data_IF_499261683569
#
_entry.id   IF_499261683569
#
_cell.length_a   1.000
_cell.length_b   1.000
_cell.length_c   1.000
_cell.angle_alpha   90.00
_cell.angle_beta   90.00
_cell.angle_gamma   90.00
#
_symmetry.space_group_name_H-M   'P 1'
#
loop_
_entity.id
_entity.type
_entity.pdbx_description
1 polymer ?
#
# COMPACT_ATOMS: atom_id res chain seq x y z
N UNK A 1 -3.15 -31.46 19.52
CA UNK A 1 -4.10 -30.71 20.20
C UNK A 1 -4.65 -30.45 21.32
N UNK A 2 -4.86 -29.35 22.05
CA UNK A 2 -5.92 -29.99 23.38
C UNK A 2 -7.04 -28.81 22.74
N UNK A 3 -7.94 -29.19 23.92
CA UNK A 3 -9.56 -28.29 23.52
C UNK A 3 -9.03 -26.71 23.28
N UNK A 4 -8.35 -26.26 24.33
CA UNK A 4 -7.82 -24.86 24.17
C UNK A 4 -7.35 -24.64 23.29
N UNK A 5 -6.17 -25.47 22.13
CA UNK A 5 -6.00 -25.19 20.84
C UNK A 5 -6.67 -24.61 19.92
N UNK A 6 -8.40 -24.65 19.61
CA UNK A 6 -8.93 -25.01 18.55
C UNK A 6 -9.40 -23.69 18.48
N UNK A 7 -9.08 -22.85 19.01
CA UNK A 7 -9.59 -20.83 19.40
C UNK A 7 -8.32 -20.27 18.84
N UNK A 8 -7.11 -20.77 19.00
CA UNK A 8 -6.11 -19.75 18.72
C UNK A 8 -5.83 -19.26 17.24
N UNK A 9 -5.99 -17.68 17.31
CA UNK A 9 -5.54 -17.46 16.23
C UNK A 9 -4.14 -17.28 15.98
N UNK A 10 -3.63 -17.39 14.68
CA UNK A 10 -2.14 -17.28 13.95
C UNK A 10 -1.69 -15.81 14.48
N UNK A 11 -0.61 -15.76 15.04
CA UNK A 11 0.37 -14.57 15.44
C UNK A 11 -0.32 -13.46 14.72
N UNK A 12 -0.59 -12.38 15.12
CA UNK A 12 -0.74 -10.73 14.49
C UNK A 12 -2.12 -11.07 13.28
N UNK A 13 -3.16 -11.73 13.87
CA UNK A 13 -4.11 -11.92 13.27
C UNK A 13 -5.39 -12.26 14.85
N UNK A 14 -6.12 -10.51 14.48
CA UNK A 14 -7.17 -10.99 15.97
C UNK A 14 -8.28 -10.30 15.17
N UNK A 15 -9.39 -10.99 16.03
CA UNK A 15 -10.63 -10.42 15.96
C UNK A 15 -11.43 -8.90 16.92
N UNK A 16 -11.59 -8.09 15.52
CA UNK A 16 -11.67 -6.57 15.91
C UNK A 16 -13.42 -6.91 17.10
N UNK A 17 -13.35 -6.67 18.00
CA UNK A 17 -14.68 -6.70 18.99
C UNK A 17 -15.22 -5.54 19.12
N UNK A 18 -16.89 -5.19 19.19
CA UNK A 18 -17.49 -4.37 19.45
C UNK A 18 -16.56 -3.96 20.78
N UNK A 19 -16.41 -2.55 21.25
CA UNK A 19 -17.55 -1.34 20.73
C UNK A 19 -15.96 -1.00 19.14
N UNK A 20 -15.21 -1.58 19.55
CA UNK A 20 -14.34 -0.96 18.28
C UNK A 20 -14.64 -1.33 16.75
N UNK A 21 -15.40 -2.33 16.33
CA UNK A 21 -15.56 -2.78 15.46
C UNK A 21 -16.31 -1.79 14.71
N UNK A 22 -17.23 -0.99 15.19
CA UNK A 22 -18.11 -0.22 14.87
C UNK A 22 -17.75 1.18 14.53
N UNK A 23 -16.86 1.50 15.74
CA UNK A 23 -16.03 2.98 15.02
C UNK A 23 -15.25 2.93 13.98
N UNK A 24 -14.10 1.65 14.01
CA UNK A 24 -13.88 1.41 12.51
C UNK A 24 -14.48 1.59 11.63
N UNK A 25 -15.58 0.71 11.40
CA UNK A 25 -16.48 0.68 10.52
C UNK A 25 -17.29 2.26 10.42
N UNK A 26 -17.50 2.75 11.38
CA UNK A 26 -17.82 4.34 11.12
C UNK A 26 -16.48 5.47 10.34
N UNK A 27 -15.35 5.14 11.13
CA UNK A 27 -14.47 5.67 10.31
C UNK A 27 -14.32 5.63 8.92
N UNK A 28 -13.85 3.92 8.56
CA UNK A 28 -14.19 3.70 7.30
C UNK A 28 -15.13 4.11 6.19
N UNK A 29 -16.51 4.33 6.39
CA UNK A 29 -17.23 5.28 5.83
C UNK A 29 -17.13 6.65 5.82
N UNK A 30 -16.92 7.57 6.85
CA UNK A 30 -16.23 8.76 6.98
C UNK A 30 -15.49 9.01 5.85
N UNK A 31 -14.29 8.44 6.04
CA UNK A 31 -13.11 8.36 5.20
C UNK A 31 -13.34 7.85 3.45
N UNK A 32 -14.38 7.15 3.40
CA UNK A 32 -14.96 6.84 1.54
C UNK A 32 -15.87 7.70 1.45
N UNK A 33 -16.96 8.33 1.87
CA UNK A 33 -17.59 9.52 1.75
C UNK A 33 -16.74 11.31 1.44
N UNK A 34 -15.46 11.06 2.16
CA UNK A 34 -14.64 12.21 1.99
C UNK A 34 -14.24 12.02 0.36
N UNK A 35 -13.10 10.87 0.33
CA UNK A 35 -12.87 10.60 -1.01
C UNK A 35 -14.18 10.58 -2.44
N UNK A 36 -15.33 9.93 -1.65
CA UNK A 36 -16.35 10.47 -3.02
C UNK A 36 -16.84 11.89 -3.36
N UNK A 37 -16.43 12.81 -1.98
CA UNK A 37 -16.94 14.11 -2.57
C UNK A 37 -15.73 15.12 -3.01
N UNK A 38 -14.36 14.23 -3.23
CA UNK A 38 -13.33 14.91 -4.02
C UNK A 38 -14.12 14.11 -5.20
N UNK A 39 -14.34 13.55 -5.70
CA UNK A 39 -14.92 13.15 -6.99
C UNK A 39 -14.03 11.80 -7.26
N UNK A 40 -13.54 10.72 -6.47
CA UNK A 40 -12.94 9.52 -6.45
C UNK A 40 -13.81 8.30 -6.43
N UNK A 41 -14.22 7.53 -7.66
CA UNK A 41 -14.84 6.66 -7.36
C UNK A 41 -14.73 4.92 -7.05
N UNK A 42 -15.47 4.30 -6.06
CA UNK A 42 -15.03 3.55 -5.17
C UNK A 42 -14.94 2.04 -5.90
N UNK A 43 -13.71 1.16 -5.36
CA UNK A 43 -13.60 0.24 -6.59
C UNK A 43 -13.35 -0.90 -5.31
N UNK A 44 -13.89 -1.76 -5.53
CA UNK A 44 -13.96 -3.15 -4.57
C UNK A 44 -13.31 -4.27 -5.20
N UNK A 45 -11.94 -4.60 -5.36
CA UNK A 45 -11.39 -5.44 -5.79
C UNK A 45 -11.31 -7.05 -5.42
N UNK A 46 -11.62 -7.86 -6.11
CA UNK A 46 -11.12 -9.34 -5.10
C UNK A 46 -10.20 -9.55 -3.76
N UNK A 47 -10.28 -10.21 -3.19
CA UNK A 47 -9.12 -11.14 -1.90
C UNK A 47 -7.77 -11.43 -2.63
N UNK A 48 -7.99 -11.87 -3.70
CA UNK A 48 -7.14 -12.83 -4.59
C UNK A 48 -7.23 -12.75 -6.02
N UNK A 49 -5.93 -12.98 -6.63
CA UNK A 49 -5.48 -12.57 -8.12
C UNK A 49 -4.48 -13.51 -8.44
N UNK A 50 -4.29 -13.92 -9.58
CA UNK A 50 -3.37 -14.25 -9.98
C UNK A 50 -1.84 -13.61 -10.12
N UNK A 51 -0.87 -13.96 -9.77
CA UNK A 51 0.37 -13.71 -9.38
C UNK A 51 1.16 -12.70 -10.61
N UNK A 52 0.86 -13.14 -11.69
CA UNK A 52 1.13 -11.97 -12.53
C UNK A 52 0.56 -10.94 -12.74
N UNK A 53 -0.99 -10.60 -12.16
CA UNK A 53 -1.30 -9.76 -12.42
C UNK A 53 -0.86 -8.71 -10.96
N UNK A 54 -0.43 -9.58 -9.78
CA UNK A 54 -0.33 -8.62 -8.68
C UNK A 54 0.41 -7.96 -8.46
N UNK A 55 1.86 -8.81 -9.22
CA UNK A 55 2.89 -8.55 -9.39
C UNK A 55 3.81 -7.16 -10.26
N UNK A 56 2.62 -7.01 -11.03
CA UNK A 56 2.91 -6.18 -12.47
C UNK A 56 3.62 -4.92 -11.92
N UNK A 57 4.48 -4.11 -12.25
CA UNK A 57 4.88 -2.67 -11.61
C UNK A 57 5.31 -2.90 -10.13
N UNK A 58 5.23 -3.82 -9.63
CA UNK A 58 5.77 -3.84 -8.13
C UNK A 58 6.96 -4.29 -8.14
N UNK A 59 7.28 -3.55 -6.70
CA UNK A 59 8.64 -3.78 -5.63
C UNK A 59 8.96 -5.52 -5.30
N UNK A 60 10.39 -5.90 -5.00
CA UNK A 60 10.08 -7.32 -4.42
C UNK A 60 9.78 -7.76 -3.10
N UNK A 61 9.73 -6.70 -2.20
CA UNK A 61 9.27 -6.91 -1.26
C UNK A 61 7.43 -7.01 -1.17
N UNK A 62 6.82 -6.73 -1.96
CA UNK A 62 5.81 -6.61 -2.23
C UNK A 62 5.41 -8.40 -2.36
N UNK A 63 6.36 -8.83 -2.59
CA UNK A 63 5.97 -10.19 -3.17
C UNK A 63 6.37 -11.23 -1.61
N UNK A 64 7.35 -10.45 -1.26
CA UNK A 64 7.77 -11.27 -0.15
C UNK A 64 6.36 -11.24 1.16
N UNK A 65 5.59 -10.11 1.36
CA UNK A 65 4.50 -10.03 1.77
C UNK A 65 3.11 -10.57 1.56
N UNK A 66 3.40 -11.08 0.00
CA UNK A 66 2.54 -12.09 -0.32
C UNK A 66 2.14 -13.43 0.04
N UNK A 67 0.55 -13.29 0.48
CA UNK A 67 0.57 -15.12 0.72
C UNK A 67 0.08 -15.58 -0.49
N UNK A 68 0.89 -17.07 -0.73
CA UNK A 68 0.56 -17.57 -2.22
C UNK A 68 -0.14 -19.18 -1.91
N UNK A 69 -0.83 -19.02 -2.86
CA UNK A 69 -1.91 -19.85 -3.38
C UNK A 69 -2.29 -20.53 -4.22
N UNK A 70 -2.45 -21.82 -4.20
CA UNK A 70 -2.94 -22.82 -5.59
C UNK A 70 -3.83 -22.89 -5.70
N UNK A 71 -4.34 -22.52 -7.16
CA UNK A 71 -5.98 -22.23 -7.87
C UNK A 71 -6.03 -23.90 -7.89
N UNK A 72 -7.16 -24.54 -7.21
CA UNK A 72 -7.30 -25.78 -7.27
C UNK A 72 -8.18 -26.06 -8.98
N UNK A 73 -8.65 -25.24 -9.34
CA UNK A 73 -9.25 -25.26 -10.53
C UNK A 73 -8.13 -25.85 -12.02
N UNK A 74 -7.21 -24.69 -11.73
CA UNK A 74 -6.48 -24.38 -13.19
C UNK A 74 -4.93 -24.73 -12.30
N UNK A 75 -4.45 -25.10 -11.30
CA UNK A 75 -3.41 -25.39 -10.96
C UNK A 75 -2.06 -24.07 -11.02
N UNK A 76 -2.87 -22.85 -11.29
CA UNK A 76 -2.19 -21.38 -11.33
C UNK A 76 -1.62 -21.05 -9.82
N UNK A 77 -0.75 -20.07 -9.83
CA UNK A 77 -0.23 -19.53 -8.64
C UNK A 77 -1.43 -18.06 -8.28
N UNK A 78 -2.22 -18.17 -7.40
CA UNK A 78 -2.70 -16.70 -6.74
C UNK A 78 -1.86 -15.84 -5.56
N UNK A 79 -1.58 -15.01 -5.34
CA UNK A 79 -1.83 -14.31 -3.89
C UNK A 79 -2.74 -13.69 -3.40
N UNK A 80 -2.95 -13.45 -1.75
CA UNK A 80 -3.91 -13.28 -1.46
C UNK A 80 -3.37 -11.14 -1.07
N UNK A 81 -3.67 -10.43 -1.72
CA UNK A 81 -3.00 -9.36 -1.84
C UNK A 81 -2.64 -8.64 -0.48
N UNK A 82 -1.17 -7.91 -0.76
CA UNK A 82 -0.61 -7.24 0.29
C UNK A 82 -1.02 -5.98 0.31
N UNK A 83 -1.53 -5.83 -0.96
CA UNK A 83 -1.77 -4.46 -1.39
C UNK A 83 -2.75 -4.21 -1.87
N UNK A 84 -3.60 -2.94 -2.08
CA UNK A 84 -4.56 -2.85 -3.29
C UNK A 84 -4.36 -1.87 -4.46
N UNK A 85 -2.93 -1.25 -4.25
CA UNK A 85 -2.68 -0.50 -4.96
C UNK A 85 -2.24 -0.98 -6.73
N UNK A 86 -1.88 -2.29 -6.98
CA UNK A 86 -1.82 -2.98 -8.10
C UNK A 86 -2.83 -3.25 -8.72
N UNK A 87 -3.72 -3.74 -7.88
CA UNK A 87 -5.47 -3.82 -8.13
C UNK A 87 -5.89 -3.10 -8.87
N UNK A 88 -5.79 -1.39 -8.43
CA UNK A 88 -6.37 0.09 -8.80
C UNK A 88 -5.75 -0.10 -10.02
N UNK A 89 -4.64 0.15 -10.21
CA UNK A 89 -3.95 0.37 -11.39
C UNK A 89 -4.37 -0.88 -12.79
N UNK A 90 -4.41 -2.19 -12.24
CA UNK A 90 -5.17 -3.04 -13.13
C UNK A 90 -6.66 -2.61 -13.72
N UNK A 91 -7.38 -2.09 -12.87
CA UNK A 91 -8.14 -1.57 -13.43
C UNK A 91 -8.54 -0.17 -14.20
N UNK A 92 -7.88 0.73 -13.60
CA UNK A 92 -7.71 1.79 -14.69
C UNK A 92 -7.44 1.28 -16.10
N UNK A 93 -5.73 0.31 -16.30
CA UNK A 93 -5.19 -0.03 -17.17
C UNK A 93 -6.51 -0.81 -18.01
N UNK A 94 -7.00 -1.61 -17.39
CA UNK A 94 -7.92 -2.84 -18.17
C UNK A 94 -9.15 -3.21 -18.07
N UNK A 95 -10.13 -2.21 -16.78
CA UNK A 95 -11.36 -2.60 -16.56
C UNK A 95 -11.89 -1.38 -17.52
N UNK A 96 -11.78 -0.04 -16.73
CA UNK A 96 -12.06 1.06 -17.37
C UNK A 96 -11.51 1.48 -18.43
N UNK A 97 -10.35 1.31 -18.62
CA UNK A 97 -9.59 1.88 -20.21
C UNK A 97 -9.78 3.50 -20.65
N UNK A 98 -9.96 4.09 -20.25
CA UNK A 98 -10.17 5.91 -19.93
C UNK A 98 -9.17 6.24 -20.33
N UNK A 99 -9.07 7.40 -21.26
CA UNK A 99 -7.69 7.59 -21.75
C UNK A 99 -7.52 9.02 -21.05
N UNK A 100 -7.96 9.81 -19.94
CA UNK A 100 -8.20 10.97 -18.57
C UNK A 100 -7.93 10.91 -17.99
N UNK A 101 -8.14 11.63 -17.23
CA UNK A 101 -7.59 11.37 -15.69
C UNK A 101 -8.75 10.60 -14.65
N UNK A 102 -8.45 9.21 -14.23
CA UNK A 102 -9.09 8.52 -13.53
C UNK A 102 -8.72 8.77 -12.14
N UNK A 103 -9.85 8.70 -11.25
CA UNK A 103 -9.85 9.14 -9.77
C UNK A 103 -10.59 7.63 -9.17
N UNK A 104 -10.07 6.60 -8.22
CA UNK A 104 -10.14 5.03 -7.65
C UNK A 104 -10.18 5.75 -6.53
N UNK A 105 -11.15 5.32 -5.40
CA UNK A 105 -10.60 4.95 -3.96
C UNK A 105 -11.11 3.51 -3.76
N UNK A 106 -10.89 3.10 -2.07
CA UNK A 106 -11.03 1.77 -1.72
C UNK A 106 -10.60 1.48 -0.26
N UNK A 107 -10.92 0.62 0.21
CA UNK A 107 -11.10 0.21 1.63
C UNK A 107 -11.08 -0.96 1.52
N UNK A 108 -10.23 -1.54 2.38
CA UNK A 108 -10.73 -3.20 2.28
C UNK A 108 -9.49 -3.86 3.21
N UNK A 109 -9.64 -4.94 3.75
CA UNK A 109 -8.11 -6.06 4.47
C UNK A 109 -7.38 -6.46 3.17
N UNK A 110 -6.22 -5.92 3.54
CA UNK A 110 -4.77 -6.78 3.10
C UNK A 110 -4.47 -7.70 4.63
N UNK A 111 -3.46 -8.66 3.65
CA UNK A 111 -3.09 -9.55 3.96
C UNK A 111 -1.51 -9.94 3.72
N UNK A 112 -0.94 -9.94 5.22
CA UNK A 112 1.13 -9.45 4.97
C UNK A 112 1.43 -11.40 5.51
N UNK A 113 2.39 -11.97 4.78
CA UNK A 113 3.01 -12.86 5.11
C UNK A 113 3.70 -12.67 6.79
N UNK A 114 4.35 -11.24 6.99
CA UNK A 114 5.05 -10.80 7.82
C UNK A 114 4.52 -9.96 8.43
N UNK A 115 4.61 -9.60 9.65
CA UNK A 115 4.46 -8.01 10.30
C UNK A 115 4.99 -6.72 9.65
N UNK A 116 4.56 -5.63 9.19
CA UNK A 116 5.48 -4.94 8.93
C UNK A 116 6.46 -3.99 9.91
N UNK A 117 5.88 -3.97 10.95
CA UNK A 117 6.72 -3.68 12.03
C UNK A 117 6.27 -4.64 13.47
N UNK A 118 7.15 -4.40 14.55
CA UNK A 118 6.89 -5.49 15.46
C UNK A 118 5.78 -5.34 16.46
N UNK A 119 4.87 -4.30 16.10
CA UNK A 119 3.61 -3.93 16.76
C UNK A 119 2.10 -3.90 15.46
N UNK A 120 2.40 -3.80 14.48
CA UNK A 120 1.29 -4.10 13.44
C UNK A 120 0.97 -5.46 13.14
N UNK A 121 -0.32 -5.76 13.52
CA UNK A 121 -1.14 -6.83 12.58
C UNK A 121 -0.59 -7.36 11.32
N UNK A 122 -1.22 -8.56 10.77
CA UNK A 122 -1.12 -8.87 9.46
C UNK A 122 -2.22 -9.18 8.34
N UNK A 123 -3.16 -7.94 9.54
CA UNK A 123 -4.35 -8.32 8.84
C UNK A 123 -4.97 -6.78 8.54
N UNK A 124 -4.40 -5.79 8.53
CA UNK A 124 -4.70 -4.37 8.42
C UNK A 124 -5.98 -3.98 7.40
N UNK A 125 -6.86 -3.37 7.81
CA UNK A 125 -7.77 -2.74 6.77
C UNK A 125 -7.02 -1.66 5.99
N UNK A 126 -6.72 -1.30 4.76
CA UNK A 126 -6.20 -0.64 3.92
C UNK A 126 -7.46 0.34 3.33
N UNK A 127 -7.02 1.48 3.55
CA UNK A 127 -7.79 2.62 3.04
C UNK A 127 -7.17 3.52 2.32
N UNK A 128 -7.60 4.19 0.56
CA UNK A 128 -6.54 4.27 -0.09
C UNK A 128 -7.10 5.05 -1.48
N UNK A 129 -6.52 5.98 -2.07
CA UNK A 129 -6.93 6.71 -3.37
C UNK A 129 -5.98 6.71 -4.63
N UNK A 130 -6.26 6.23 -5.45
CA UNK A 130 -5.15 6.27 -6.60
C UNK A 130 -5.85 7.48 -7.59
N UNK A 131 -4.92 8.38 -8.42
CA UNK A 131 -4.70 9.46 -9.84
C UNK A 131 -4.35 8.96 -10.34
N UNK A 132 -4.86 8.13 -11.77
CA UNK A 132 -3.74 8.27 -13.07
C UNK A 132 -4.18 8.87 -13.72
N UNK A 133 -3.80 8.95 -15.12
CA UNK A 133 -3.65 9.55 -16.33
C UNK A 133 -3.15 11.23 -16.00
N UNK A 134 -2.41 11.99 -15.10
CA UNK A 134 -2.25 13.23 -14.81
C UNK A 134 -0.51 13.14 -14.43
N UNK A 135 0.25 13.81 -15.18
CA UNK A 135 1.74 14.24 -14.98
C UNK A 135 1.83 15.71 -14.37
N UNK A 136 1.15 16.11 -13.32
CA UNK A 136 0.93 17.44 -13.03
C UNK A 136 1.08 18.12 -11.93
N UNK A 137 1.64 18.99 -11.05
CA UNK A 137 1.79 18.78 -9.90
C UNK A 137 0.44 18.98 -9.43
N UNK A 138 -0.66 19.64 -9.95
CA UNK A 138 -1.79 19.65 -9.51
C UNK A 138 -2.25 17.99 -8.63
N UNK A 139 -2.09 17.53 -9.64
CA UNK A 139 -2.71 15.70 -9.18
C UNK A 139 -1.57 15.56 -7.77
N UNK A 140 -0.42 15.61 -7.66
CA UNK A 140 0.13 15.81 -6.32
C UNK A 140 -0.34 16.13 -5.32
N UNK A 141 -0.81 17.46 -5.19
CA UNK A 141 -1.24 18.45 -4.74
C UNK A 141 -2.71 17.95 -4.13
N UNK A 142 -3.50 17.48 -5.19
CA UNK A 142 -4.69 16.91 -5.25
C UNK A 142 -4.52 15.71 -4.26
N UNK A 143 -3.71 14.85 -4.41
CA UNK A 143 -3.71 13.40 -3.51
C UNK A 143 -3.45 14.09 -1.86
N UNK A 144 -2.15 15.00 -1.80
CA UNK A 144 -1.81 15.03 -0.56
C UNK A 144 -2.76 15.84 0.01
N UNK A 145 -3.41 17.03 -0.45
CA UNK A 145 -4.80 17.57 0.25
C UNK A 145 -5.70 16.33 0.55
N UNK A 146 -6.26 15.63 -0.10
CA UNK A 146 -7.52 14.51 0.15
C UNK A 146 -6.75 13.59 1.26
N UNK A 147 -5.48 13.04 1.49
CA UNK A 147 -4.83 12.60 2.45
C UNK A 147 -4.73 13.60 3.89
N UNK A 148 -4.50 14.78 4.00
CA UNK A 148 -4.13 15.45 5.05
C UNK A 148 -5.98 15.91 5.16
N UNK A 149 -6.72 16.15 4.68
CA UNK A 149 -8.66 16.18 4.73
C UNK A 149 -8.85 14.54 5.50
N UNK A 150 -8.59 13.61 5.06
CA UNK A 150 -8.90 12.06 5.48
C UNK A 150 -8.44 12.28 6.71
N UNK A 151 -6.97 12.46 7.11
CA UNK A 151 -6.62 12.49 8.84
C UNK A 151 -7.34 13.41 9.76
N UNK A 152 -7.92 14.20 8.81
CA UNK A 152 -8.27 15.25 9.53
C UNK A 152 -9.54 14.70 10.10
N UNK A 153 -10.88 14.47 8.90
CA UNK A 153 -11.89 13.33 9.45
C UNK A 153 -11.95 12.12 10.63
N UNK A 154 -10.60 11.77 10.47
CA UNK A 154 -10.01 10.92 11.38
C UNK A 154 -9.94 11.73 12.80
N UNK A 155 -9.94 12.31 13.07
CA UNK A 155 -9.99 13.19 14.30
C UNK A 155 -8.09 13.17 14.75
N UNK A 156 -7.33 12.60 14.03
CA UNK A 156 -5.91 13.25 13.93
C UNK A 156 -5.47 14.71 14.04
N UNK A 157 -5.20 15.15 15.61
CA UNK A 157 -5.13 16.47 16.24
C UNK A 157 -4.03 16.62 15.21
N UNK A 158 -2.91 16.82 14.89
CA UNK A 158 -1.49 17.05 14.49
C UNK A 158 -0.85 15.82 13.44
N UNK A 159 -0.54 16.52 12.48
CA UNK A 159 -0.11 15.79 11.50
C UNK A 159 1.51 16.15 10.78
N UNK A 160 1.96 15.46 11.15
CA UNK A 160 3.62 15.85 10.21
C UNK A 160 4.14 15.21 9.04
N UNK A 161 3.83 16.16 8.27
CA UNK A 161 4.27 15.41 6.32
C UNK A 161 5.35 15.71 6.41
N UNK A 162 6.46 14.25 6.01
CA UNK A 162 7.43 14.50 5.28
C UNK A 162 7.22 14.53 3.92
N UNK A 163 8.34 15.19 2.91
CA UNK A 163 8.21 14.96 1.97
C UNK A 163 9.52 14.76 1.05
N UNK A 164 9.66 13.62 0.06
CA UNK A 164 10.75 13.57 -0.43
C UNK A 164 10.66 13.30 -2.08
N UNK A 165 11.60 13.38 -2.61
CA UNK A 165 11.84 13.47 -4.65
C UNK A 165 12.83 12.96 -4.60
N UNK A 166 12.18 11.15 -5.00
CA UNK A 166 13.14 10.54 -5.47
C UNK A 166 13.91 10.37 -6.71
N UNK A 167 13.65 11.68 -7.51
CA UNK A 167 14.48 11.50 -8.99
C UNK A 167 15.67 12.69 -8.43
N UNK A 168 15.49 13.78 -7.52
CA UNK A 168 16.69 13.98 -6.43
C UNK A 168 17.46 12.89 -6.33
N UNK A 169 17.56 11.59 -5.52
CA UNK A 169 18.52 10.78 -5.71
C UNK A 169 18.73 9.94 -6.75
N UNK A 170 18.34 9.81 -7.85
CA UNK A 170 18.05 8.85 -9.15
C UNK A 170 19.20 9.78 -9.57
N UNK A 171 18.75 11.18 -10.29
CA UNK A 171 19.54 12.05 -10.66
C UNK A 171 21.46 11.86 -10.28
N UNK A 172 20.97 12.73 -8.89
CA UNK A 172 22.68 12.32 -8.14
C UNK A 172 23.53 10.94 -8.41
N UNK A 173 22.57 9.92 -8.40
CA UNK A 173 23.12 8.42 -8.76
C UNK A 173 23.74 8.35 -10.32
N UNK A 174 22.43 8.82 -11.03
CA UNK A 174 23.02 8.80 -12.28
C UNK A 174 24.33 9.69 -12.82
N UNK A 175 24.32 10.89 -12.15
CA UNK A 175 25.63 11.76 -12.55
C UNK A 175 27.31 11.38 -12.04
N UNK A 176 26.74 10.28 -10.54
CA UNK A 176 28.01 9.97 -10.04
C UNK A 176 28.80 9.05 -10.60
N UNK A 177 27.88 7.87 -11.62
CA UNK A 177 28.05 6.93 -12.35
C UNK A 177 29.24 5.91 -11.39
N UNK A 178 28.14 5.91 -10.48
CA UNK A 178 28.60 4.29 -9.49
C UNK A 178 28.49 3.07 -10.27
N UNK A 179 29.21 1.66 -9.58
CA UNK A 179 29.09 0.62 -10.25
C UNK A 179 27.64 0.36 -9.35
N UNK A 180 26.69 -0.71 -9.51
CA UNK A 180 25.85 -1.58 -9.21
C UNK A 180 25.97 -2.26 -7.63
N UNK A 181 27.44 -2.18 -7.24
CA UNK A 181 27.51 -2.68 -5.90
C UNK A 181 27.41 -1.42 -4.76
N UNK A 182 28.06 -0.14 -5.66
CA UNK A 182 28.31 0.93 -5.04
C UNK A 182 26.95 1.18 -4.56
N UNK A 183 26.19 1.28 -5.62
CA UNK A 183 24.64 2.12 -5.77
C UNK A 183 23.94 1.18 -4.85
N UNK A 184 24.21 0.74 -4.89
CA UNK A 184 23.31 -0.58 -3.69
C UNK A 184 23.56 -0.42 -2.28
N UNK A 185 25.33 -0.44 -1.85
CA UNK A 185 25.35 0.05 -0.77
C UNK A 185 24.95 1.22 -0.24
N UNK A 186 25.16 2.70 -1.01
CA UNK A 186 24.70 3.78 -1.40
C UNK A 186 23.28 4.08 -0.53
N UNK A 187 22.60 3.15 -1.49
CA UNK A 187 20.97 3.20 -0.86
C UNK A 187 20.74 2.38 0.03
N UNK A 188 20.92 1.60 0.76
CA UNK A 188 21.22 1.10 2.12
C UNK A 188 21.73 1.86 3.10
N UNK A 189 22.97 2.13 2.68
CA UNK A 189 23.31 3.22 4.15
C UNK A 189 22.06 4.60 4.17
N UNK A 190 21.94 5.30 2.97
CA UNK A 190 20.72 6.16 3.07
C UNK A 190 19.70 5.60 3.66
N UNK A 191 19.17 4.76 3.19
CA UNK A 191 17.59 4.15 3.78
C UNK A 191 17.46 4.05 5.52
N UNK A 192 19.11 3.56 5.92
CA UNK A 192 19.50 3.16 7.78
C UNK A 192 19.61 5.03 7.91
N UNK A 193 19.52 5.83 7.07
CA UNK A 193 20.43 7.31 7.49
C UNK A 193 21.80 6.98 8.09
N UNK A 194 22.62 5.91 7.73
CA UNK A 194 23.90 6.32 8.42
C UNK A 194 25.13 7.09 7.78
N UNK A 195 25.30 7.99 7.94
CA UNK A 195 26.00 9.00 7.63
C UNK A 195 27.30 8.56 7.52
N UNK A 196 28.09 8.31 8.56
CA UNK A 196 29.13 7.52 9.23
C UNK A 196 29.70 6.28 7.69
N UNK A 197 28.45 5.66 7.36
CA UNK A 197 28.67 4.35 6.17
C UNK A 197 28.76 5.22 4.92
N UNK A 198 28.21 5.56 4.41
CA UNK A 198 28.10 7.28 3.92
C UNK A 198 29.68 7.47 3.69
N UNK A 199 30.26 8.25 4.16
CA UNK A 199 31.06 8.90 4.18
C UNK A 199 32.55 8.04 4.11
N UNK A 200 31.92 6.56 3.94
CA UNK A 200 33.29 5.45 3.78
C UNK A 200 33.39 4.82 2.26
N UNK A 201 32.26 5.24 1.48
CA UNK A 201 31.48 4.78 0.09
C UNK A 201 32.27 6.21 -1.08
#
# INVERSE_FOLDING_TARGET
MTVSDRWLLPDGVEDILPPLAGQIESLRRDVMDTCQRWGYQLVIPPLIEYLESLFTGTGHDLELQTFKLTDQLTGRMMGVRADMTPQAARIDAHTLGDEGITRLCYAGHVLHTRPHHMLTGRTPIQAGCELFGSASETADLEIIALMLETLRVSGLPRVHLDLAHVSIYESLITQAGFDRETEAAVFDAMARKSVPELDQL
#
